data_IF_364501911873
#
_entry.id   IF_364501911873
#
_cell.length_a   1.000
_cell.length_b   1.000
_cell.length_c   1.000
_cell.angle_alpha   90.00
_cell.angle_beta   90.00
_cell.angle_gamma   90.00
#
_symmetry.space_group_name_H-M   'P 1'
#
loop_
_entity.id
_entity.type
_entity.pdbx_description
1 polymer ?
#
# COMPACT_ATOMS: atom_id res chain seq x y z
N UNK A 1 -15.84 -9.64 0.06
CA UNK A 1 -17.28 -9.81 0.90
C UNK A 1 -17.31 -11.11 0.82
N UNK A 2 -17.26 -12.08 2.38
CA UNK A 2 -17.48 -13.16 2.38
C UNK A 2 -18.78 -13.53 3.07
N UNK A 3 -19.13 -14.89 3.05
CA UNK A 3 -20.34 -15.20 3.77
C UNK A 3 -21.77 -14.86 2.91
N UNK A 4 -22.70 -14.54 3.92
CA UNK A 4 -23.95 -14.15 3.26
C UNK A 4 -24.16 -13.06 2.50
N UNK A 5 -23.23 -12.22 2.46
CA UNK A 5 -23.19 -10.83 1.75
C UNK A 5 -23.19 -11.02 0.05
N UNK A 6 -22.26 -12.16 0.02
CA UNK A 6 -21.68 -12.28 -1.47
C UNK A 6 -23.14 -12.92 -2.80
N UNK A 7 -22.48 -12.27 -3.36
CA UNK A 7 -23.56 -12.13 -4.68
C UNK A 7 -25.27 -11.82 -4.68
N UNK A 8 -24.97 -10.75 -3.85
CA UNK A 8 -26.22 -9.43 -3.86
C UNK A 8 -26.06 -8.69 -4.48
N UNK A 9 -24.41 -8.20 -5.16
CA UNK A 9 -24.31 -7.18 -5.92
C UNK A 9 -23.68 -6.03 -5.34
N UNK A 10 -23.93 -5.93 -3.89
CA UNK A 10 -23.71 -5.02 -3.08
C UNK A 10 -22.15 -4.24 -3.58
N UNK A 11 -21.05 -5.05 -3.83
CA UNK A 11 -20.12 -4.16 -4.48
C UNK A 11 -20.17 -3.10 -5.93
N UNK A 12 -21.51 -3.82 -6.44
CA UNK A 12 -21.71 -3.35 -7.69
C UNK A 12 -21.98 -1.55 -6.98
N UNK A 13 -22.67 -1.76 -6.36
CA UNK A 13 -24.09 -0.88 -5.69
C UNK A 13 -22.93 0.36 -5.45
N UNK A 14 -22.09 0.08 -4.18
CA UNK A 14 -21.06 1.12 -3.98
C UNK A 14 -19.89 1.61 -4.54
N UNK A 15 -19.82 0.92 -6.21
CA UNK A 15 -18.51 1.35 -7.03
C UNK A 15 -19.47 2.38 -7.71
N UNK A 16 -21.35 2.11 -8.27
CA UNK A 16 -21.90 2.46 -8.75
C UNK A 16 -22.38 4.20 -7.74
N UNK A 17 -22.13 4.27 -6.28
CA UNK A 17 -22.29 5.28 -5.24
C UNK A 17 -21.13 6.27 -5.63
N UNK A 18 -20.06 5.34 -5.96
CA UNK A 18 -18.62 6.24 -6.14
C UNK A 18 -18.39 7.03 -7.13
N UNK A 19 -19.07 6.08 -8.33
CA UNK A 19 -18.81 6.90 -9.87
C UNK A 19 -20.43 8.19 -9.20
N UNK A 20 -21.61 8.04 -9.05
CA UNK A 20 -21.67 9.11 -9.31
C UNK A 20 -21.59 9.87 -8.20
N UNK A 21 -20.88 10.31 -6.60
CA UNK A 21 -20.15 11.06 -5.69
C UNK A 21 -18.91 11.72 -6.94
N UNK A 22 -18.21 10.96 -7.37
CA UNK A 22 -16.90 11.48 -8.36
C UNK A 22 -17.33 12.37 -9.31
N UNK A 23 -18.32 12.13 -10.52
CA UNK A 23 -18.90 12.72 -10.98
C UNK A 23 -19.42 14.10 -10.20
N UNK A 24 -20.43 14.20 -9.68
CA UNK A 24 -20.55 15.10 -8.74
C UNK A 24 -19.51 16.63 -8.55
N UNK A 25 -18.51 15.41 -7.70
CA UNK A 25 -17.19 16.55 -7.55
C UNK A 25 -16.83 17.38 -9.09
N UNK A 26 -17.01 16.82 -10.33
CA UNK A 26 -16.88 17.00 -11.40
C UNK A 26 -14.92 16.08 -11.83
N UNK A 27 -15.11 15.09 -10.98
CA UNK A 27 -13.99 14.07 -11.27
C UNK A 27 -13.95 13.82 -12.66
N UNK A 28 -12.82 13.47 -13.26
CA UNK A 28 -12.78 12.53 -14.67
C UNK A 28 -13.05 11.14 -14.79
N UNK A 29 -12.49 10.38 -13.69
CA UNK A 29 -12.63 8.80 -13.72
C UNK A 29 -12.34 8.77 -12.08
N UNK A 30 -12.14 7.36 -11.47
CA UNK A 30 -11.56 6.75 -10.50
C UNK A 30 -10.65 6.10 -10.59
N UNK A 31 -9.69 5.77 -9.88
CA UNK A 31 -8.20 5.33 -9.61
C UNK A 31 -8.73 4.22 -8.52
N UNK A 32 -7.76 3.18 -9.15
CA UNK A 32 -7.70 1.91 -7.81
C UNK A 32 -6.47 0.98 -7.86
N UNK A 33 -5.84 0.91 -6.85
CA UNK A 33 -4.38 0.61 -6.67
C UNK A 33 -4.86 -1.36 -6.73
N UNK A 34 -4.30 -2.04 -7.81
CA UNK A 34 -3.93 -3.59 -7.69
C UNK A 34 -2.46 -3.92 -8.23
N UNK A 35 -2.39 -5.42 -8.47
CA UNK A 35 -1.40 -5.51 -8.89
C UNK A 35 -1.42 -6.92 -10.08
N UNK A 36 -0.78 -7.65 -10.77
CA UNK A 36 -0.36 -8.42 -11.23
C UNK A 36 -0.72 -10.15 -10.57
N UNK A 37 0.33 -9.94 -10.01
CA UNK A 37 -0.24 -11.10 -8.38
C UNK A 37 -1.14 -10.24 -7.22
N UNK A 38 -1.98 -11.55 -7.47
CA UNK A 38 -3.14 -11.44 -6.13
C UNK A 38 -2.61 -10.86 -4.72
N UNK A 39 -2.60 -9.78 -4.51
CA UNK A 39 -2.57 -9.62 -2.94
C UNK A 39 -3.90 -9.13 -2.24
N UNK A 40 -3.91 -9.47 -0.87
CA UNK A 40 -5.20 -9.67 0.18
C UNK A 40 -5.37 -8.36 0.04
N UNK A 41 -4.99 -7.35 0.17
CA UNK A 41 -4.80 -5.83 0.47
C UNK A 41 -5.26 -5.16 -0.59
N UNK A 42 -5.47 -5.47 -1.86
CA UNK A 42 -5.47 -5.21 -3.35
C UNK A 42 -6.77 -5.69 -3.87
N UNK A 43 -7.21 -4.72 -4.75
CA UNK A 43 -8.04 -5.42 -5.74
C UNK A 43 -7.91 -6.16 -6.66
N UNK A 44 -8.77 -7.36 -6.99
CA UNK A 44 -8.51 -8.17 -7.65
C UNK A 44 -8.74 -7.65 -9.36
N UNK A 45 -7.51 -7.86 -10.21
CA UNK A 45 -7.45 -7.13 -11.78
C UNK A 45 -8.77 -7.89 -12.32
N UNK A 46 -8.97 -9.18 -12.31
CA UNK A 46 -9.77 -9.68 -13.05
C UNK A 46 -11.21 -9.36 -12.53
N UNK A 47 -11.63 -8.36 -10.96
CA UNK A 47 -12.80 -7.81 -10.87
C UNK A 47 -13.24 -6.29 -11.69
N UNK A 48 -12.01 -6.19 -11.42
CA UNK A 48 -11.79 -4.43 -12.25
C UNK A 48 -12.15 -4.22 -13.34
N UNK A 49 -11.50 -5.38 -14.35
CA UNK A 49 -11.75 -5.51 -15.77
C UNK A 49 -13.26 -5.61 -15.63
N UNK A 50 -14.13 -6.36 -15.07
CA UNK A 50 -15.23 -6.31 -15.63
C UNK A 50 -16.29 -5.40 -15.15
N UNK A 51 -15.41 -4.52 -14.16
CA UNK A 51 -16.29 -2.90 -13.81
C UNK A 51 -15.82 -1.82 -14.66
N UNK A 52 -14.87 -2.39 -16.01
CA UNK A 52 -14.73 -1.64 -16.91
C UNK A 52 -13.43 -0.74 -16.55
N UNK A 53 -12.75 -1.19 -15.75
CA UNK A 53 -11.37 -0.15 -15.15
C UNK A 53 -10.34 -0.79 -16.33
N UNK A 54 -9.58 -0.36 -16.60
CA UNK A 54 -8.14 -0.67 -17.60
C UNK A 54 -6.61 -0.36 -16.06
N UNK A 55 -5.96 -1.10 -17.08
CA UNK A 55 -4.05 -0.73 -16.08
C UNK A 55 -4.09 0.75 -17.23
N UNK A 56 -3.42 1.39 -15.89
CA UNK A 56 -3.43 3.06 -16.74
C UNK A 56 -1.65 3.37 -16.64
N UNK A 57 -0.79 2.53 -15.68
CA UNK A 57 0.63 2.95 -14.87
C UNK A 57 0.68 1.43 -14.09
N UNK A 58 2.45 1.81 -13.81
CA UNK A 58 2.66 0.50 -13.19
C UNK A 58 3.93 1.19 -12.52
N UNK A 59 3.99 0.63 -11.09
CA UNK A 59 5.41 0.88 -10.29
C UNK A 59 6.47 0.26 -10.58
N UNK A 60 7.43 -0.15 -10.22
CA UNK A 60 8.35 -0.81 -10.08
C UNK A 60 8.26 -1.96 -9.04
N UNK A 61 7.82 -1.80 -8.08
CA UNK A 61 7.10 -2.69 -6.92
C UNK A 61 6.61 -3.71 -7.48
N UNK A 62 5.47 -3.54 -8.75
CA UNK A 62 4.47 -4.06 -9.55
C UNK A 62 2.97 -3.79 -9.06
N UNK A 63 2.79 -2.72 -8.07
CA UNK A 63 1.54 -2.37 -8.08
C UNK A 63 1.37 -1.32 -9.19
N UNK A 64 -0.03 -1.69 -9.39
CA UNK A 64 -1.15 -1.17 -10.40
C UNK A 64 -1.57 0.04 -10.26
N UNK A 65 -1.38 1.02 -11.19
CA UNK A 65 -2.71 2.10 -11.03
C UNK A 65 -3.65 1.74 -12.11
N UNK A 66 -5.06 1.68 -11.51
CA UNK A 66 -6.18 1.05 -12.67
C UNK A 66 -6.98 2.14 -12.56
N UNK A 67 -7.69 2.95 -13.87
CA UNK A 67 -8.64 3.71 -14.17
C UNK A 67 -9.87 3.13 -15.03
N UNK A 68 -11.12 4.40 -13.90
CA UNK A 68 -12.17 3.82 -14.68
C UNK A 68 -12.51 4.93 -15.36
N UNK A 69 -12.41 5.93 -16.93
CA UNK A 69 -12.60 6.96 -17.18
C UNK A 69 -14.16 7.04 -17.35
N UNK A 70 -14.52 8.21 -17.11
CA UNK A 70 -16.06 8.77 -17.25
C UNK A 70 -16.82 9.35 -18.64
N UNK A 71 -15.60 9.63 -19.49
CA UNK A 71 -15.12 9.94 -20.58
C UNK A 71 -14.40 8.92 -21.96
N UNK A 72 -14.16 8.65 -22.51
CA UNK A 72 -13.16 7.98 -23.25
C UNK A 72 -12.32 8.59 -23.87
N UNK A 73 -12.32 9.98 -24.00
CA UNK A 73 -10.82 11.27 -24.55
C UNK A 73 -10.33 11.57 -23.18
N UNK A 74 -10.94 11.17 -22.03
CA UNK A 74 -9.66 11.78 -20.43
C UNK A 74 -8.83 10.84 -20.51
N UNK A 75 -7.64 11.60 -20.66
CA UNK A 75 -6.06 10.65 -20.74
C UNK A 75 -5.75 10.11 -19.17
N UNK A 76 -5.62 8.83 -19.46
CA UNK A 76 -5.44 8.23 -18.09
C UNK A 76 -4.17 8.74 -17.28
N UNK A 77 -4.47 8.82 -16.04
CA UNK A 77 -3.27 9.09 -15.10
C UNK A 77 -2.49 8.31 -14.79
N UNK A 78 -1.29 9.10 -14.19
CA UNK A 78 0.06 8.48 -13.93
C UNK A 78 0.50 8.63 -12.67
N UNK A 79 1.08 7.37 -11.73
CA UNK A 79 2.14 7.59 -10.94
C UNK A 79 2.63 8.47 -11.09
N UNK A 80 3.23 9.49 -9.89
CA UNK A 80 3.95 10.66 -9.66
C UNK A 80 5.38 9.73 -9.67
N UNK A 81 6.30 10.28 -10.00
CA UNK A 81 8.05 9.55 -10.41
C UNK A 81 8.17 8.81 -9.23
N UNK A 82 7.76 9.41 -7.85
CA UNK A 82 8.10 9.23 -6.38
C UNK A 82 7.79 8.16 -6.10
N UNK A 83 6.22 7.86 -6.40
CA UNK A 83 5.66 6.77 -6.59
C UNK A 83 5.78 5.25 -7.62
N UNK A 84 5.95 6.03 -8.74
CA UNK A 84 6.79 4.60 -9.99
C UNK A 84 7.91 3.98 -9.79
N UNK A 85 8.90 4.92 -8.82
CA UNK A 85 10.18 4.64 -8.73
C UNK A 85 10.56 4.96 -7.44
N UNK A 86 10.28 3.86 -6.60
CA UNK A 86 10.03 3.63 -4.79
C UNK A 86 11.59 3.78 -4.56
N UNK A 87 12.62 4.62 -4.38
CA UNK A 87 13.53 4.78 -3.43
C UNK A 87 13.78 6.17 -2.20
N UNK A 88 14.47 5.49 -1.46
CA UNK A 88 14.71 6.79 -0.23
C UNK A 88 16.42 7.00 -0.18
N UNK A 89 16.82 7.83 0.22
CA UNK A 89 18.25 8.64 0.23
C UNK A 89 18.62 7.92 1.57
N UNK A 90 17.89 7.63 2.59
CA UNK A 90 18.66 7.08 3.73
C UNK A 90 19.10 5.58 3.80
N UNK A 91 20.33 5.46 4.90
CA UNK A 91 20.34 4.05 5.13
C UNK A 91 20.04 3.56 6.12
N UNK A 92 20.08 2.73 6.36
CA UNK A 92 19.19 1.38 7.39
C UNK A 92 17.75 1.12 6.96
N UNK A 93 17.27 0.83 7.74
CA UNK A 93 15.69 0.78 7.47
C UNK A 93 14.97 2.05 7.80
N UNK A 94 14.07 2.17 6.60
CA UNK A 94 12.94 3.52 6.60
C UNK A 94 11.67 3.30 6.70
N UNK A 95 10.51 3.41 7.11
CA UNK A 95 9.10 3.18 7.25
C UNK A 95 8.42 3.66 6.66
N UNK A 96 7.89 4.50 5.79
CA UNK A 96 6.33 4.85 5.91
C UNK A 96 5.07 4.32 6.15
N UNK A 97 4.54 4.69 6.79
CA UNK A 97 3.33 4.18 7.50
C UNK A 97 1.75 5.75 7.38
N UNK A 98 0.66 4.95 7.45
CA UNK A 98 -0.52 5.62 7.65
C UNK A 98 -1.63 5.16 8.36
N UNK A 99 -2.36 5.78 9.54
CA UNK A 99 -3.23 5.24 10.44
C UNK A 99 -4.50 5.05 9.84
N UNK A 100 -4.54 4.61 8.41
CA UNK A 100 -5.55 4.12 7.57
C UNK A 100 -6.04 2.77 7.72
N UNK A 101 -5.22 2.20 8.22
CA UNK A 101 -5.72 0.31 8.48
C UNK A 101 -4.95 0.46 10.15
N UNK A 102 -5.71 0.18 11.07
CA UNK A 102 -5.71 -0.21 11.70
C UNK A 102 -4.57 -1.32 12.66
N UNK A 103 -3.81 -2.13 11.28
CA UNK A 103 -3.00 -3.06 11.77
C UNK A 103 -1.47 -2.62 11.76
N UNK A 104 -1.62 -0.96 10.82
CA UNK A 104 0.10 -0.54 10.97
C UNK A 104 0.05 0.22 12.58
N UNK A 105 -1.34 0.57 13.10
CA UNK A 105 -1.15 1.66 14.14
C UNK A 105 -1.00 0.09 15.47
N UNK A 106 -1.16 -0.84 15.45
CA UNK A 106 -0.26 -2.34 16.50
C UNK A 106 0.69 -2.57 16.07
N UNK A 107 1.07 -2.96 14.98
CA UNK A 107 2.40 -3.48 14.23
C UNK A 107 3.29 -1.71 14.27
N UNK A 108 3.76 -0.71 13.91
CA UNK A 108 4.83 -0.34 13.65
C UNK A 108 5.17 0.03 15.19
N UNK A 109 4.55 0.69 16.41
CA UNK A 109 5.34 0.94 17.74
C UNK A 109 5.70 -0.44 17.89
N UNK A 110 5.66 -1.75 17.97
CA UNK A 110 6.08 -2.81 18.32
C UNK A 110 7.75 -3.49 17.37
N UNK A 111 7.32 -2.45 15.77
CA UNK A 111 8.58 -3.02 15.26
C UNK A 111 9.70 -1.78 15.68
N UNK A 112 9.47 -0.48 15.93
CA UNK A 112 10.16 0.63 16.31
C UNK A 112 10.54 -0.22 18.10
N UNK A 113 9.97 -0.81 18.72
CA UNK A 113 10.66 -1.51 20.09
C UNK A 113 11.74 -2.63 19.58
N UNK A 114 11.12 -3.56 19.03
CA UNK A 114 11.89 -4.81 18.41
C UNK A 114 13.40 -3.98 17.86
N UNK A 115 13.37 -3.41 16.64
CA UNK A 115 14.61 -2.34 16.43
C UNK A 115 15.54 -1.54 17.70
N UNK A 116 14.69 -0.75 18.79
CA UNK A 116 15.49 -0.63 19.40
C UNK A 116 16.08 -1.40 20.49
N UNK A 117 15.35 -2.41 20.72
CA UNK A 117 16.05 -3.74 21.86
C UNK A 117 17.04 -3.90 20.54
N UNK A 118 16.91 -4.25 19.60
CA UNK A 118 17.94 -5.27 19.07
C UNK A 118 19.03 -4.05 18.37
N UNK A 119 19.05 -3.57 18.72
CA UNK A 119 20.39 -1.79 17.93
C UNK A 119 20.16 -2.08 16.64
N UNK A 120 18.93 -2.24 15.82
CA UNK A 120 19.10 -2.01 14.30
C UNK A 120 18.52 -0.60 13.89
N UNK A 121 18.97 0.28 13.16
CA UNK A 121 18.15 1.33 13.00
C UNK A 121 17.42 1.36 11.96
N UNK A 122 16.47 1.75 12.30
CA UNK A 122 14.84 2.22 12.42
C UNK A 122 14.63 3.71 12.27
N UNK A 123 14.04 4.39 11.39
CA UNK A 123 14.05 5.61 10.93
C UNK A 123 11.89 5.33 10.60
N UNK A 124 10.95 5.61 11.80
CA UNK A 124 9.43 5.51 10.76
C UNK A 124 8.94 6.60 10.56
N UNK A 125 8.54 7.19 9.56
CA UNK A 125 8.34 8.07 8.90
C UNK A 125 6.46 8.10 9.33
N UNK A 126 5.53 9.02 9.16
CA UNK A 126 4.17 8.68 9.67
C UNK A 126 3.82 9.90 8.51
N UNK A 127 2.61 9.15 7.26
CA UNK A 127 2.01 10.05 6.66
C UNK A 127 0.67 9.86 6.95
N UNK A 128 0.88 11.64 7.87
CA UNK A 128 -0.20 12.21 8.04
C UNK A 128 -1.03 13.27 7.47
N UNK A 129 -0.57 13.65 6.29
CA UNK A 129 -1.54 14.64 5.82
C UNK A 129 -1.55 14.38 3.95
N UNK A 130 -1.96 14.86 3.19
CA UNK A 130 -2.28 14.75 2.08
C UNK A 130 -1.29 15.41 1.14
N UNK A 131 -0.54 16.19 1.56
CA UNK A 131 0.67 16.73 1.11
C UNK A 131 1.83 15.36 1.30
N UNK A 132 2.19 15.06 2.76
CA UNK A 132 3.33 13.75 2.91
C UNK A 132 2.65 13.06 1.96
N UNK A 133 0.96 12.38 1.91
CA UNK A 133 0.78 10.92 0.99
C UNK A 133 1.06 11.45 -0.72
N UNK A 134 1.37 12.64 -1.31
CA UNK A 134 1.63 13.00 -2.58
C UNK A 134 3.26 12.73 -2.54
N UNK A 135 3.80 12.90 -1.61
CA UNK A 135 5.07 12.77 -1.64
C UNK A 135 5.90 11.77 -1.12
N UNK A 136 4.87 10.91 -0.48
CA UNK A 136 5.40 9.26 0.08
C UNK A 136 6.09 9.06 -1.83
N UNK A 137 6.91 7.95 -1.10
CA UNK A 137 8.31 7.57 -1.95
C UNK A 137 7.47 5.88 -2.66
N UNK A 138 6.15 5.85 -2.22
CA UNK A 138 5.63 4.71 -2.50
C UNK A 138 4.01 4.59 -2.91
N UNK A 139 3.50 4.06 -4.01
CA UNK A 139 2.02 4.16 -4.73
C UNK A 139 1.32 3.62 -3.35
N UNK A 140 1.83 2.79 -1.82
CA UNK A 140 1.08 2.19 -0.91
C UNK A 140 1.51 2.77 0.45
N UNK A 141 0.49 3.61 0.50
CA UNK A 141 0.90 4.52 1.55
C UNK A 141 0.29 4.22 2.88
N UNK A 142 -0.36 2.99 3.42
CA UNK A 142 -0.32 2.31 4.51
C UNK A 142 0.76 1.88 4.96
N UNK A 143 1.88 1.28 4.21
CA UNK A 143 2.88 0.86 5.03
C UNK A 143 3.89 0.40 3.64
N UNK A 144 5.00 0.70 3.82
CA UNK A 144 6.03 0.68 2.66
C UNK A 144 7.68 0.93 3.75
N UNK A 145 8.24 -0.22 3.55
CA UNK A 145 9.52 -0.56 4.18
C UNK A 145 10.24 -0.59 3.30
N UNK A 146 12.10 0.32 3.55
CA UNK A 146 12.85 0.18 2.49
C UNK A 146 14.04 0.06 3.81
N UNK A 147 15.40 -0.38 2.95
CA UNK A 147 16.63 -0.92 3.65
C UNK A 147 17.42 -0.33 2.32
N UNK A 148 18.71 0.70 3.02
CA UNK A 148 19.46 1.16 2.40
C UNK A 148 19.32 1.95 1.03
N UNK A 149 17.88 2.14 0.71
CA UNK A 149 17.24 3.13 -0.18
C UNK A 149 16.57 2.42 -1.32
N UNK A 150 16.77 1.08 -1.13
CA UNK A 150 15.87 0.39 -1.36
C UNK A 150 14.32 -0.07 -1.02
N UNK A 151 13.30 -0.26 -1.92
CA UNK A 151 12.51 -0.51 -1.08
C UNK A 151 12.00 -2.43 -1.16
N UNK A 152 12.15 -2.71 -0.04
CA UNK A 152 11.67 -4.19 0.52
C UNK A 152 10.25 -4.22 0.65
N UNK A 153 8.88 -4.37 1.17
CA UNK A 153 7.70 -4.58 1.23
C UNK A 153 6.99 -3.57 1.52
N UNK A 154 5.55 -3.91 0.82
CA UNK A 154 4.16 -3.46 1.12
C UNK A 154 3.49 -4.45 2.91
N UNK A 155 3.89 -5.11 2.68
CA UNK A 155 3.57 -6.54 3.80
C UNK A 155 3.53 -5.44 5.12
N UNK A 156 2.55 -5.26 6.26
CA UNK A 156 2.88 -5.37 6.93
C UNK A 156 3.45 -6.13 8.11
N UNK A 157 4.71 -6.12 8.88
CA UNK A 157 5.36 -7.18 9.09
C UNK A 157 5.38 -7.21 10.75
N UNK A 158 5.22 -8.37 11.24
CA UNK A 158 5.41 -8.72 12.44
C UNK A 158 6.83 -8.63 12.69
N UNK A 159 6.98 -8.49 14.09
CA UNK A 159 8.50 -8.67 14.91
C UNK A 159 9.49 -9.43 14.03
N UNK A 160 8.87 -10.69 14.24
CA UNK A 160 9.73 -12.03 13.91
C UNK A 160 10.37 -11.74 12.28
N UNK A 161 9.35 -11.06 11.70
CA UNK A 161 9.65 -10.90 9.92
C UNK A 161 10.81 -9.99 9.69
N UNK A 162 10.37 -8.81 10.82
CA UNK A 162 11.15 -7.32 10.54
C UNK A 162 12.93 -8.10 11.10
N UNK A 163 12.55 -8.79 12.11
CA UNK A 163 13.71 -9.41 12.52
C UNK A 163 14.86 -10.05 11.49
N UNK A 164 14.24 -10.90 10.86
CA UNK A 164 15.25 -11.67 9.96
C UNK A 164 14.66 -11.02 8.28
N UNK A 165 14.40 -10.17 8.18
CA UNK A 165 14.98 -9.07 7.45
C UNK A 165 16.00 -8.27 7.73
N UNK A 166 16.52 -8.25 9.01
CA UNK A 166 17.30 -7.40 9.72
C UNK A 166 18.20 -8.63 9.79
N UNK A 167 18.43 -9.84 9.85
CA UNK A 167 19.37 -10.66 9.96
C UNK A 167 19.23 -11.03 11.36
N UNK A 168 18.84 -10.95 12.29
CA UNK A 168 18.29 -11.49 13.46
C UNK A 168 17.78 -12.35 13.52
N UNK A 169 18.24 -13.60 14.26
CA UNK A 169 17.52 -14.97 14.21
C UNK A 169 16.36 -14.73 15.65
N UNK A 170 15.42 -14.23 15.48
CA UNK A 170 14.50 -14.26 17.43
C UNK A 170 14.09 -15.36 18.06
N UNK A 171 14.41 -16.59 17.07
CA UNK A 171 14.20 -17.86 17.47
C UNK A 171 15.65 -18.49 18.82
N UNK A 172 16.53 -17.68 18.44
CA UNK A 172 18.02 -18.34 19.30
C UNK A 172 17.39 -17.54 21.38
N UNK A 173 16.79 -16.32 20.87
CA UNK A 173 16.16 -16.21 22.42
C UNK A 173 15.19 -16.35 23.38
N UNK A 174 14.20 -17.12 22.45
CA UNK A 174 12.90 -17.53 23.06
C UNK A 174 13.46 -19.49 24.00
N UNK A 175 14.83 -19.99 23.45
CA UNK A 175 15.14 -21.10 24.10
C UNK A 175 16.06 -20.68 25.58
N UNK A 176 16.33 -19.63 25.36
CA UNK A 176 17.62 -18.90 26.66
C UNK A 176 16.55 -18.74 27.56
N UNK A 177 15.29 -18.72 27.74
CA UNK A 177 14.50 -18.35 28.49
C UNK A 177 13.83 -19.67 29.70
#
# INVERSE_FOLDING_TARGET
MSGALKGHGYSGDLLNECVRDARAQGKKGLCILSSARKKGFLADPKYLRHKGFRPADESDTGIQLWYLPFREEEAPPRFRDCARHPRVEESGFVLYYSDQCPYTYYWVPRLEAAARKHGVPLRVIPIDSVEAARQAPSPVTNFSLFRDGRFLTHEILSEKKFLALAGIDAAAEESQR
#
